data_IF_410490276349
#
_entry.id   IF_410490276349
#
_cell.length_a   1.000
_cell.length_b   1.000
_cell.length_c   1.000
_cell.angle_alpha   90.00
_cell.angle_beta   90.00
_cell.angle_gamma   90.00
#
_symmetry.space_group_name_H-M   'P 1'
#
loop_
_entity.id
_entity.type
_entity.pdbx_description
1 polymer ?
#
# COMPACT_ATOMS: atom_id res chain seq x y z
N UNK A 1 -30.19 -15.63 -18.50
CA UNK A 1 -29.48 -14.77 -19.56
C UNK A 1 -28.22 -14.22 -18.37
N UNK A 2 -27.26 -15.32 -18.06
CA UNK A 2 -26.72 -14.71 -17.16
C UNK A 2 -25.24 -13.89 -17.87
N UNK A 3 -25.34 -12.56 -17.93
CA UNK A 3 -24.43 -11.31 -17.95
C UNK A 3 -23.60 -11.49 -16.82
N UNK A 4 -21.96 -11.91 -16.90
CA UNK A 4 -21.58 -12.04 -16.00
C UNK A 4 -20.19 -11.18 -16.33
N UNK A 5 -20.78 -9.58 -16.04
CA UNK A 5 -19.78 -8.17 -16.70
C UNK A 5 -18.36 -9.07 -16.21
N UNK A 6 -17.81 -9.04 -16.98
CA UNK A 6 -16.26 -9.53 -16.35
C UNK A 6 -15.32 -8.12 -16.39
N UNK A 7 -15.46 -8.22 -15.26
CA UNK A 7 -14.34 -6.39 -15.19
C UNK A 7 -13.20 -6.62 -15.35
N UNK A 8 -13.09 -5.75 -16.40
CA UNK A 8 -11.74 -5.56 -16.90
C UNK A 8 -10.67 -5.20 -16.46
N UNK A 9 -10.06 -6.00 -15.57
CA UNK A 9 -8.99 -6.26 -15.08
C UNK A 9 -7.93 -4.74 -15.40
N UNK A 10 -7.70 -3.48 -15.13
CA UNK A 10 -7.06 -2.70 -15.75
C UNK A 10 -5.56 -3.38 -15.60
N UNK A 11 -4.44 -2.93 -16.55
CA UNK A 11 -3.25 -3.10 -16.29
C UNK A 11 -2.44 -2.57 -14.68
N UNK A 12 -3.16 -1.47 -14.40
CA UNK A 12 -3.13 -0.83 -12.86
C UNK A 12 -3.39 -1.56 -11.93
N UNK A 13 -3.83 -2.49 -11.90
CA UNK A 13 -4.59 -3.62 -10.93
C UNK A 13 -4.29 -5.12 -10.77
N UNK A 14 -3.00 -5.08 -11.63
CA UNK A 14 -2.21 -6.26 -11.71
C UNK A 14 -1.02 -5.83 -10.56
N UNK A 15 -0.86 -6.78 -10.20
CA UNK A 15 0.50 -6.79 -9.47
C UNK A 15 1.77 -8.21 -10.01
N UNK A 16 3.20 -7.92 -9.63
CA UNK A 16 4.05 -8.96 -9.80
C UNK A 16 4.23 -9.42 -8.52
N UNK A 17 4.75 -11.03 -8.13
CA UNK A 17 4.88 -11.20 -7.30
C UNK A 17 5.73 -10.64 -6.26
N UNK A 18 6.90 -10.01 -7.17
CA UNK A 18 7.59 -9.35 -6.34
C UNK A 18 7.34 -8.07 -5.96
N UNK A 19 6.76 -7.15 -7.03
CA UNK A 19 5.46 -5.65 -6.21
C UNK A 19 5.15 -6.21 -5.21
N UNK A 20 4.22 -7.88 -4.80
CA UNK A 20 3.58 -7.84 -3.51
C UNK A 20 4.54 -8.61 -2.41
N UNK A 21 6.04 -8.60 -2.53
CA UNK A 21 6.72 -8.44 -1.73
C UNK A 21 6.57 -10.72 -1.40
N UNK A 22 6.55 -11.07 -2.51
CA UNK A 22 6.45 -12.37 -2.53
C UNK A 22 7.51 -12.88 -3.69
N UNK A 23 8.08 -12.41 -3.78
CA UNK A 23 9.67 -13.06 -4.68
C UNK A 23 10.40 -14.21 -4.18
N UNK A 24 10.16 -13.97 -2.87
CA UNK A 24 11.04 -15.42 -1.85
C UNK A 24 10.01 -16.86 -2.35
N UNK A 25 8.95 -16.44 -3.31
CA UNK A 25 7.99 -17.94 -3.31
C UNK A 25 8.10 -18.48 -4.70
N UNK A 26 8.64 -17.52 -5.52
CA UNK A 26 9.00 -17.55 -6.96
C UNK A 26 10.49 -18.21 -6.71
N UNK A 27 10.26 -19.15 -7.61
CA UNK A 27 11.16 -20.63 -7.77
C UNK A 27 11.31 -20.57 -9.40
N UNK A 28 12.61 -20.13 -9.78
CA UNK A 28 13.49 -20.29 -11.21
C UNK A 28 13.82 -21.31 -11.17
N UNK A 29 14.85 -22.20 -10.34
CA UNK A 29 15.00 -23.40 -10.27
C UNK A 29 14.55 -24.68 -10.63
N UNK A 30 13.17 -24.27 -10.59
CA UNK A 30 12.27 -25.78 -10.59
C UNK A 30 12.55 -26.35 -12.36
N UNK A 31 12.35 -27.66 -12.77
CA UNK A 31 12.74 -28.20 -13.63
C UNK A 31 11.37 -27.97 -14.47
N UNK A 32 9.99 -27.55 -14.12
CA UNK A 32 8.92 -27.72 -14.71
C UNK A 32 8.73 -25.87 -14.91
N UNK A 33 8.35 -25.96 -16.16
CA UNK A 33 7.95 -24.63 -16.46
C UNK A 33 6.79 -24.22 -15.98
N UNK A 34 6.07 -22.80 -15.79
CA UNK A 34 4.96 -22.12 -14.98
C UNK A 34 4.52 -20.97 -15.92
N UNK A 35 3.39 -20.90 -15.89
CA UNK A 35 3.24 -19.67 -16.59
C UNK A 35 3.58 -18.54 -15.95
N UNK A 36 3.86 -17.29 -16.23
CA UNK A 36 4.75 -16.11 -16.41
C UNK A 36 5.96 -16.24 -15.72
N UNK A 37 6.80 -17.33 -15.71
CA UNK A 37 7.79 -17.53 -15.55
C UNK A 37 8.97 -16.28 -16.76
N UNK A 38 8.76 -16.70 -17.75
CA UNK A 38 9.47 -15.38 -18.97
C UNK A 38 9.26 -13.73 -18.59
N UNK A 39 8.56 -13.37 -17.79
CA UNK A 39 7.95 -12.63 -17.49
C UNK A 39 8.39 -12.13 -16.30
N UNK A 40 8.41 -12.79 -15.12
CA UNK A 40 8.97 -12.56 -13.74
C UNK A 40 11.06 -12.79 -13.93
N UNK A 41 11.03 -13.35 -15.08
CA UNK A 41 12.92 -13.23 -15.25
C UNK A 41 12.76 -11.92 -16.02
N UNK A 42 12.62 -11.90 -17.00
CA UNK A 42 12.38 -10.31 -17.50
C UNK A 42 12.03 -9.09 -16.62
N UNK A 43 11.52 -8.98 -15.73
CA UNK A 43 11.53 -8.18 -14.61
C UNK A 43 12.44 -8.07 -14.24
N UNK A 44 12.70 -9.28 -13.03
CA UNK A 44 14.31 -9.24 -12.38
C UNK A 44 15.30 -9.04 -13.30
N UNK A 45 15.85 -8.89 -14.32
CA UNK A 45 16.79 -8.36 -14.95
C UNK A 45 16.97 -7.41 -15.34
N UNK A 46 15.87 -6.44 -15.66
CA UNK A 46 15.23 -5.52 -15.77
C UNK A 46 15.53 -4.81 -14.54
N UNK A 47 16.09 -5.22 -12.77
CA UNK A 47 16.46 -4.39 -11.78
C UNK A 47 15.38 -4.74 -10.84
N UNK A 48 14.49 -5.67 -11.25
CA UNK A 48 12.93 -5.66 -10.40
C UNK A 48 11.61 -4.93 -10.80
N UNK A 49 10.80 -4.80 -10.71
CA UNK A 49 9.60 -4.37 -10.13
C UNK A 49 9.53 -2.44 -9.60
N UNK A 50 8.81 -1.89 -10.87
CA UNK A 50 8.98 -0.33 -10.49
C UNK A 50 8.27 -0.06 -9.38
N UNK A 51 7.67 -0.81 -8.77
CA UNK A 51 6.70 -0.37 -7.51
C UNK A 51 6.70 -0.96 -6.61
N UNK A 52 6.69 -1.26 -5.38
CA UNK A 52 6.92 -2.15 -4.09
C UNK A 52 5.95 -1.84 -2.75
N UNK A 53 5.50 -3.28 -2.67
CA UNK A 53 4.52 -3.05 -1.15
C UNK A 53 5.26 -2.63 -0.14
N UNK A 54 4.76 -1.72 0.73
CA UNK A 54 5.45 -0.77 1.98
C UNK A 54 4.21 -0.64 2.90
N UNK A 55 4.50 -0.41 3.81
CA UNK A 55 3.72 -0.18 5.08
C UNK A 55 3.80 1.00 5.39
N UNK A 56 2.72 1.88 5.35
CA UNK A 56 2.78 3.37 5.63
C UNK A 56 1.83 3.46 7.16
N UNK A 57 2.74 4.46 7.78
CA UNK A 57 2.26 4.98 9.08
C UNK A 57 1.23 6.50 8.71
N UNK A 58 0.14 6.47 8.90
CA UNK A 58 -0.20 7.76 8.79
C UNK A 58 0.02 9.13 9.96
N UNK A 59 0.11 10.38 9.60
CA UNK A 59 0.32 11.06 10.63
C UNK A 59 -1.08 11.64 11.36
N UNK A 60 -1.41 10.90 12.58
CA UNK A 60 -2.70 11.23 13.36
C UNK A 60 -2.58 12.47 13.57
N UNK A 61 -1.92 13.04 13.76
CA UNK A 61 -2.57 14.87 14.07
C UNK A 61 -2.91 15.13 13.06
N UNK A 62 -2.26 15.13 11.42
CA UNK A 62 -2.78 15.41 10.57
C UNK A 62 -4.37 14.99 9.98
N UNK A 63 -4.72 13.75 10.19
CA UNK A 63 -6.03 13.12 10.24
C UNK A 63 -7.00 13.86 11.12
N UNK A 64 -6.94 13.86 12.12
CA UNK A 64 -7.46 15.17 13.24
C UNK A 64 -7.99 16.57 13.27
N UNK A 65 -6.59 17.24 12.38
CA UNK A 65 -6.75 18.63 11.50
C UNK A 65 -8.05 18.33 10.45
N UNK A 66 -7.88 17.29 9.31
CA UNK A 66 -8.66 17.40 8.68
C UNK A 66 -10.15 16.65 9.12
N UNK A 67 -10.33 16.54 10.46
CA UNK A 67 -11.55 16.22 10.92
C UNK A 67 -12.46 17.45 11.51
N UNK A 68 -11.22 18.56 12.05
CA UNK A 68 -11.44 19.95 12.96
C UNK A 68 -11.79 20.77 11.88
N UNK A 69 -11.26 20.97 10.91
CA UNK A 69 -11.76 21.56 9.61
C UNK A 69 -13.49 21.64 9.38
N UNK A 70 -14.18 20.74 10.17
CA UNK A 70 -15.59 20.44 9.98
C UNK A 70 -16.33 20.53 11.28
N UNK A 71 -15.68 20.81 12.38
CA UNK A 71 -15.88 20.98 13.28
C UNK A 71 -16.58 19.71 14.27
N UNK A 72 -15.84 18.47 13.68
CA UNK A 72 -15.89 17.23 13.82
C UNK A 72 -14.77 16.51 14.66
N UNK A 73 -15.28 16.07 15.91
CA UNK A 73 -14.44 14.97 16.70
C UNK A 73 -14.40 13.80 15.49
N UNK A 74 -12.52 13.46 15.63
CA UNK A 74 -12.28 12.49 14.85
C UNK A 74 -12.30 11.27 14.89
N UNK A 75 -12.68 10.34 13.94
CA UNK A 75 -13.42 9.50 14.26
C UNK A 75 -12.70 7.98 13.42
N UNK A 76 -12.26 6.63 14.55
CA UNK A 76 -11.77 5.78 14.32
C UNK A 76 -12.71 4.94 13.40
N UNK A 77 -12.42 4.52 12.28
CA UNK A 77 -13.70 3.56 11.67
C UNK A 77 -13.43 2.04 12.55
N UNK A 78 -14.25 1.14 12.72
CA UNK A 78 -13.67 -0.16 12.53
C UNK A 78 -13.48 -1.21 11.38
N UNK A 79 -13.73 -0.69 10.15
CA UNK A 79 -13.23 -1.36 9.34
C UNK A 79 -12.34 -0.60 8.45
N UNK A 80 -11.42 -1.84 8.12
CA UNK A 80 -10.78 -1.26 6.72
C UNK A 80 -11.20 -0.55 5.84
N UNK A 81 -10.59 0.30 5.18
CA UNK A 81 -10.75 0.93 4.04
C UNK A 81 -10.21 0.74 3.34
N UNK A 82 -10.86 -0.12 1.90
CA UNK A 82 -9.86 -0.71 0.65
C UNK A 82 -10.55 -0.10 -0.18
N UNK A 83 -10.74 1.67 -0.17
CA UNK A 83 -10.55 2.25 -1.36
C UNK A 83 -9.40 2.64 -1.70
N UNK A 84 -8.66 2.19 -2.69
CA UNK A 84 -7.58 2.56 -3.13
C UNK A 84 -7.42 4.12 -3.32
N UNK A 85 -6.60 5.02 -2.69
CA UNK A 85 -6.14 6.23 -2.92
C UNK A 85 -5.06 6.68 -3.38
N UNK A 86 -4.50 7.78 -3.83
CA UNK A 86 -3.73 8.13 -4.31
C UNK A 86 -2.33 8.56 -2.66
N UNK A 87 -0.97 8.64 -3.20
CA UNK A 87 -0.33 9.03 -2.73
C UNK A 87 1.01 9.75 -3.24
N UNK A 88 1.28 10.93 -2.38
CA UNK A 88 2.25 11.63 -3.11
C UNK A 88 3.66 12.09 -2.65
N UNK A 89 4.64 12.39 -3.31
CA UNK A 89 6.04 13.04 -2.70
C UNK A 89 6.07 14.14 -3.75
N UNK A 90 5.92 15.23 -2.92
CA UNK A 90 6.37 16.43 -3.75
C UNK A 90 5.18 17.36 -4.46
N UNK A 91 4.20 16.90 -4.73
CA UNK A 91 3.07 17.32 -5.23
C UNK A 91 2.74 16.39 -6.47
N UNK A 92 4.14 15.31 -6.59
CA UNK A 92 3.83 14.19 -7.39
C UNK A 92 3.28 12.92 -7.01
N UNK A 93 2.32 12.52 -7.69
CA UNK A 93 1.92 10.92 -7.78
C UNK A 93 2.82 9.80 -7.56
N UNK A 94 3.26 9.16 -6.29
CA UNK A 94 4.40 8.29 -6.44
C UNK A 94 3.70 6.66 -6.22
N UNK A 95 2.45 6.58 -5.86
CA UNK A 95 1.92 5.60 -5.74
C UNK A 95 0.29 5.52 -5.29
N UNK A 96 -0.07 4.58 -4.89
CA UNK A 96 -1.72 4.47 -4.54
C UNK A 96 -1.29 3.74 -2.66
N UNK A 97 -2.16 4.19 -1.33
CA UNK A 97 -2.26 3.68 -0.41
C UNK A 97 -3.56 2.13 -1.20
N UNK A 98 -3.38 1.41 -0.44
CA UNK A 98 -4.45 0.29 -0.90
C UNK A 98 -5.43 -0.37 -0.10
N UNK A 99 -5.06 -0.14 1.47
CA UNK A 99 -5.74 -0.31 2.36
C UNK A 99 -5.72 1.05 3.53
N UNK A 100 -6.29 1.22 4.39
CA UNK A 100 -5.94 1.90 5.61
C UNK A 100 -6.66 1.76 6.75
N UNK A 101 -6.70 1.39 8.24
CA UNK A 101 -7.01 0.80 9.00
C UNK A 101 -6.25 1.70 10.40
N UNK A 102 -7.18 1.27 11.48
CA UNK A 102 -6.33 1.77 12.58
C UNK A 102 -5.89 0.50 13.22
N UNK A 103 -4.89 0.50 13.71
CA UNK A 103 -3.83 -0.45 14.30
C UNK A 103 -4.40 -0.33 15.50
N UNK A 104 -5.18 -1.49 16.10
CA UNK A 104 -5.77 -1.10 17.46
C UNK A 104 -4.40 -1.13 18.52
N UNK A 105 -3.81 -2.56 18.01
CA UNK A 105 -2.88 -3.08 19.30
C UNK A 105 -1.41 -1.97 19.15
N UNK A 106 -1.21 -1.36 17.85
CA UNK A 106 -0.35 -0.69 17.81
C UNK A 106 -0.32 0.88 18.37
N UNK A 107 -1.72 0.82 17.82
CA UNK A 107 -2.62 2.21 18.69
C UNK A 107 -2.00 3.03 17.38
N UNK A 108 -1.97 2.91 15.93
CA UNK A 108 -1.44 3.77 14.73
C UNK A 108 -2.31 3.66 13.87
N UNK A 109 -2.89 4.70 12.76
CA UNK A 109 -3.26 4.14 11.53
C UNK A 109 -2.17 3.84 10.80
N UNK A 110 -2.65 3.03 10.37
CA UNK A 110 -1.63 2.32 9.08
C UNK A 110 -2.43 1.60 7.84
N UNK A 111 -1.45 1.69 6.75
CA UNK A 111 -1.69 1.05 5.69
C UNK A 111 -0.74 0.29 5.02
N UNK A 112 -1.87 -0.39 4.14
CA UNK A 112 -0.48 -1.07 2.81
C UNK A 112 -0.60 -0.12 1.27
N UNK A 113 1.03 0.51 1.20
CA UNK A 113 0.91 1.16 -0.12
C UNK A 113 1.47 0.62 -1.02
N UNK A 114 1.14 0.78 -2.57
CA UNK A 114 2.25 0.56 -3.63
C UNK A 114 2.80 1.37 -4.27
N UNK A 115 3.95 1.59 -3.82
CA UNK A 115 4.91 2.96 -4.00
C UNK A 115 6.14 2.57 -5.16
N UNK A 116 6.32 3.95 -6.25
CA UNK A 116 7.67 4.06 -6.83
C UNK A 116 8.77 3.53 -6.04
N UNK A 117 10.19 2.33 -6.02
CA UNK A 117 10.63 1.80 -5.73
C UNK A 117 11.37 2.58 -4.93
N UNK A 118 11.85 3.89 -5.85
CA UNK A 118 12.83 4.83 -4.78
C UNK A 118 12.40 5.11 -3.53
N UNK A 119 11.45 5.12 -3.11
CA UNK A 119 10.65 5.43 -1.29
C UNK A 119 10.03 3.97 -0.85
N UNK A 120 10.83 3.00 -1.57
CA UNK A 120 10.62 2.02 -0.28
C UNK A 120 11.09 1.74 0.77
N UNK A 121 11.96 2.93 1.23
CA UNK A 121 13.11 3.15 2.19
C UNK A 121 12.30 3.44 3.40
N UNK A 122 12.27 2.81 4.68
CA UNK A 122 11.56 2.85 5.65
C UNK A 122 12.50 4.38 5.71
N UNK A 123 11.30 5.33 6.81
CA UNK A 123 11.82 6.55 6.80
C UNK A 123 10.97 8.03 6.03
N UNK A 124 11.38 7.01 4.58
CA UNK A 124 10.70 8.18 3.23
C UNK A 124 9.09 8.62 4.02
N UNK A 125 9.34 9.89 3.59
CA UNK A 125 8.32 10.57 3.81
C UNK A 125 7.25 10.76 2.21
N UNK A 126 5.89 10.33 2.74
CA UNK A 126 4.94 10.75 2.32
C UNK A 126 3.86 11.53 2.16
N UNK A 127 2.82 11.89 1.40
CA UNK A 127 1.42 12.33 1.70
C UNK A 127 0.29 11.48 1.00
N UNK A 128 -0.55 10.93 2.01
CA UNK A 128 -2.01 10.82 1.67
C UNK A 128 -2.97 11.23 1.38
N UNK A 129 -3.44 10.95 0.05
CA UNK A 129 -4.59 11.49 0.31
C UNK A 129 -5.75 11.11 1.45
N UNK A 130 -7.04 11.43 1.87
CA UNK A 130 -7.50 11.73 3.03
C UNK A 130 -9.16 12.13 2.42
N UNK A 131 -9.90 11.95 2.87
CA UNK A 131 -11.54 12.63 2.51
C UNK A 131 -12.06 12.67 4.05
N UNK A 132 -12.52 13.77 4.20
CA UNK A 132 -13.54 13.81 5.40
C UNK A 132 -14.65 14.71 4.92
N UNK A 133 -16.16 14.57 5.15
CA UNK A 133 -17.13 15.41 4.71
C UNK A 133 -17.10 15.53 3.38
N UNK A 134 -16.35 14.74 2.39
CA UNK A 134 -16.20 15.18 0.95
C UNK A 134 -15.45 15.86 0.40
N UNK A 135 -14.57 16.37 1.11
CA UNK A 135 -13.57 17.59 1.37
C UNK A 135 -12.17 16.68 0.95
N UNK A 136 -11.18 16.73 0.13
CA UNK A 136 -9.94 15.92 -0.15
C UNK A 136 -8.98 16.99 0.44
N UNK A 137 -8.52 16.36 1.17
CA UNK A 137 -6.67 16.60 1.52
C UNK A 137 -5.36 15.85 1.53
N UNK A 138 -4.26 15.86 2.45
CA UNK A 138 -3.23 15.05 2.16
C UNK A 138 -3.00 15.16 3.66
N UNK A 139 -2.36 13.52 4.30
CA UNK A 139 -2.40 13.28 5.52
C UNK A 139 -0.71 12.85 5.46
N UNK A 140 0.41 13.46 5.68
CA UNK A 140 1.73 13.40 6.62
C UNK A 140 1.36 11.67 6.61
N UNK A 141 2.70 10.80 5.88
CA UNK A 141 2.77 9.85 6.13
C UNK A 141 4.00 8.83 5.87
N UNK A 142 4.46 8.60 6.90
CA UNK A 142 5.77 7.92 6.49
C UNK A 142 5.61 6.34 6.30
N UNK A 143 7.14 5.52 5.53
CA UNK A 143 7.12 4.61 5.17
C UNK A 143 7.43 4.02 6.37
N UNK A 144 7.06 2.54 6.54
CA UNK A 144 7.33 1.64 8.06
C UNK A 144 7.53 0.45 7.13
N UNK A 145 8.45 -0.26 8.24
CA UNK A 145 9.01 -1.83 7.84
C UNK A 145 7.26 -2.75 7.97
N UNK A 146 7.54 -3.66 7.17
CA UNK A 146 6.62 -5.10 7.59
C UNK A 146 7.09 -6.29 7.97
N UNK A 147 6.13 -7.23 9.23
CA UNK A 147 5.15 -6.16 9.65
C UNK A 147 4.76 -5.04 10.52
N UNK A 148 3.80 -4.86 10.31
CA UNK A 148 3.70 -3.40 11.52
C UNK A 148 3.77 -3.90 12.96
N UNK A 149 3.35 -5.34 13.29
CA UNK A 149 3.80 -5.33 14.43
C UNK A 149 4.70 -6.98 14.43
N UNK A 150 5.96 -6.82 14.82
CA UNK A 150 6.91 -7.80 15.12
C UNK A 150 7.13 -8.45 16.62
N UNK A 151 6.29 -9.03 16.77
CA UNK A 151 6.48 -9.87 18.05
C UNK A 151 7.74 -11.10 18.11
N UNK A 152 8.58 -11.30 19.47
CA UNK A 152 9.54 -12.10 19.58
C UNK A 152 9.32 -13.23 19.39
N UNK A 153 8.24 -13.63 19.84
CA UNK A 153 7.34 -14.92 19.79
C UNK A 153 7.41 -15.48 18.25
N UNK A 154 7.17 -14.87 17.13
CA UNK A 154 6.80 -15.10 16.05
C UNK A 154 8.26 -15.24 15.37
N UNK A 155 9.42 -15.36 15.65
CA UNK A 155 10.89 -15.31 15.35
C UNK A 155 11.53 -16.90 15.57
N UNK A 156 10.86 -17.50 16.84
CA UNK A 156 11.28 -19.14 17.08
C UNK A 156 10.71 -20.04 16.01
#
# INVERSE_FOLDING_TARGET
MNTSARHAISPEQTYSPFELGLGRLVDFHKDADFTGRRALVAEQQAGGPARRLVGLELDWAGVEAMFAKHGLASMISPFVDRAPVPVYKDNRQVGRATSIAWGTTIKKMVGFGSLDKDLEKTGSRVSVEYSVEGERGKVAATVVPLPFLDLPRKRT
#
